data_IF_780350938146
#
_entry.id   IF_780350938146
#
_cell.length_a   1.000
_cell.length_b   1.000
_cell.length_c   1.000
_cell.angle_alpha   90.00
_cell.angle_beta   90.00
_cell.angle_gamma   90.00
#
_symmetry.space_group_name_H-M   'P 1'
#
loop_
_entity.id
_entity.type
_entity.pdbx_description
1 polymer ?
#
# COMPACT_ATOMS: atom_id res chain seq x y z
N UNK A 1 -15.82 -1.60 8.65
CA UNK A 1 -14.46 -0.56 8.93
C UNK A 1 -14.74 0.96 8.49
N UNK A 2 -14.61 1.96 9.55
CA UNK A 2 -14.75 2.98 10.00
C UNK A 2 -13.76 3.75 8.53
N UNK A 3 -14.52 4.18 7.17
CA UNK A 3 -13.69 4.96 6.13
C UNK A 3 -12.91 6.18 7.43
N UNK A 4 -11.79 5.98 7.05
CA UNK A 4 -10.57 6.92 8.32
C UNK A 4 -10.99 8.27 7.52
N UNK A 5 -11.26 9.23 7.79
CA UNK A 5 -10.76 10.35 7.31
C UNK A 5 -9.52 10.72 7.13
N UNK A 6 -9.46 11.16 5.91
CA UNK A 6 -7.93 11.14 4.83
C UNK A 6 -7.57 12.31 5.86
N UNK A 7 -6.18 12.40 6.25
CA UNK A 7 -5.29 13.65 6.31
C UNK A 7 -5.55 14.92 5.05
N UNK A 8 -5.72 15.66 5.52
CA UNK A 8 -5.62 16.56 4.41
C UNK A 8 -4.56 16.43 3.26
N UNK A 9 -2.73 16.43 4.03
CA UNK A 9 -2.07 16.47 3.42
C UNK A 9 -1.89 14.90 2.67
N UNK A 10 -2.26 13.86 2.59
CA UNK A 10 -2.37 12.77 2.00
C UNK A 10 -2.65 12.48 0.46
N UNK A 11 -3.22 13.92 0.08
CA UNK A 11 -3.40 14.26 -1.14
C UNK A 11 -1.61 15.06 -1.94
N UNK A 12 -0.71 15.74 -1.03
CA UNK A 12 0.54 15.71 -1.43
C UNK A 12 1.36 14.70 -2.25
N UNK A 13 2.08 15.64 -3.22
CA UNK A 13 3.35 14.55 -3.71
C UNK A 13 4.23 14.37 -2.94
N UNK A 14 5.42 13.14 -3.10
CA UNK A 14 5.80 12.26 -2.12
C UNK A 14 7.03 13.64 -2.09
N UNK A 15 7.59 13.94 -2.87
CA UNK A 15 8.84 15.33 -2.71
C UNK A 15 8.31 16.56 -2.23
N UNK A 16 6.79 16.68 -1.62
CA UNK A 16 6.71 17.61 -0.78
C UNK A 16 6.09 17.32 0.39
N UNK A 17 5.55 15.71 0.57
CA UNK A 17 5.45 15.36 1.88
C UNK A 17 6.42 14.85 2.65
N UNK A 18 7.99 14.63 2.05
CA UNK A 18 9.39 14.45 2.16
C UNK A 18 9.93 15.99 2.17
N UNK A 19 9.65 16.80 2.22
CA UNK A 19 10.47 18.02 2.32
C UNK A 19 9.79 18.63 4.03
N UNK A 20 8.67 18.62 3.98
CA UNK A 20 7.68 18.77 5.24
C UNK A 20 8.12 18.10 6.35
N UNK A 21 8.33 16.75 5.94
CA UNK A 21 8.82 16.08 7.05
C UNK A 21 10.08 15.80 7.80
N UNK A 22 11.20 16.65 6.31
CA UNK A 22 12.49 17.16 6.76
C UNK A 22 12.69 18.26 7.73
N UNK A 23 11.47 19.29 7.49
CA UNK A 23 11.04 20.41 7.87
C UNK A 23 10.41 20.48 9.44
N UNK A 24 10.26 19.04 9.93
CA UNK A 24 9.99 19.04 11.46
C UNK A 24 8.29 18.49 11.43
N UNK A 25 7.44 18.86 10.03
CA UNK A 25 6.26 18.84 10.00
C UNK A 25 5.77 17.13 10.87
N UNK A 26 5.45 17.14 11.64
CA UNK A 26 4.61 15.83 11.96
C UNK A 26 3.53 15.47 11.74
N UNK A 27 2.33 16.14 10.59
CA UNK A 27 1.53 16.05 10.17
C UNK A 27 2.18 15.32 8.71
N UNK A 28 3.10 15.81 8.19
CA UNK A 28 3.70 15.28 6.76
C UNK A 28 4.07 13.97 7.27
N UNK A 29 4.56 13.94 8.13
CA UNK A 29 4.84 12.13 8.52
C UNK A 29 3.58 11.26 8.73
N UNK A 30 2.61 11.76 9.46
CA UNK A 30 1.40 10.82 9.44
C UNK A 30 0.84 10.28 8.25
N UNK A 31 0.90 11.79 7.26
CA UNK A 31 -0.11 11.61 5.88
C UNK A 31 1.31 10.63 5.13
N UNK A 32 2.49 10.64 5.09
CA UNK A 32 3.61 9.82 4.18
C UNK A 32 3.39 7.99 4.94
N UNK A 33 3.06 7.82 6.13
CA UNK A 33 3.30 6.66 6.31
C UNK A 33 2.01 6.32 6.25
N UNK A 34 0.51 6.59 6.18
CA UNK A 34 -0.40 6.53 5.84
C UNK A 34 -0.42 6.05 4.37
N UNK A 35 0.30 6.68 3.37
CA UNK A 35 0.05 6.29 2.03
C UNK A 35 1.01 5.54 1.66
N UNK A 36 2.24 4.72 2.61
CA UNK A 36 2.62 3.18 2.38
C UNK A 36 2.37 2.40 3.42
N UNK A 37 1.74 3.14 4.21
CA UNK A 37 1.43 2.01 5.28
C UNK A 37 1.05 0.17 4.82
N UNK A 38 0.26 0.36 3.72
CA UNK A 38 -0.64 -0.35 3.37
C UNK A 38 0.53 -1.59 2.39
N UNK A 39 1.38 -0.86 1.23
CA UNK A 39 3.00 -1.50 1.06
C UNK A 39 3.48 -2.20 1.92
N UNK A 40 3.85 -1.77 3.26
CA UNK A 40 4.40 -2.68 4.42
C UNK A 40 3.86 -3.33 5.04
N UNK A 41 2.46 -3.20 5.25
CA UNK A 41 2.00 -4.92 5.74
C UNK A 41 1.44 -5.59 4.69
N UNK A 42 1.48 -5.21 3.44
CA UNK A 42 1.18 -6.23 2.48
C UNK A 42 2.26 -7.08 2.23
N UNK A 43 3.82 -6.76 2.22
CA UNK A 43 5.11 -7.62 2.37
C UNK A 43 4.82 -8.34 3.36
N UNK A 44 4.80 -7.79 4.78
CA UNK A 44 4.71 -8.61 5.83
C UNK A 44 4.06 -9.57 6.05
N UNK A 45 2.44 -9.53 5.91
CA UNK A 45 1.98 -10.28 6.21
C UNK A 45 2.08 -11.36 4.59
N UNK A 46 2.78 -11.00 3.09
CA UNK A 46 3.39 -11.75 2.44
C UNK A 46 4.29 -12.60 2.53
N UNK A 47 5.08 -12.61 3.53
CA UNK A 47 5.86 -13.28 4.03
C UNK A 47 5.79 -14.29 5.04
N UNK A 48 4.01 -13.79 5.78
CA UNK A 48 3.35 -15.13 6.55
C UNK A 48 3.79 -14.28 7.54
N UNK A 49 3.65 -13.28 8.15
CA UNK A 49 3.43 -12.66 9.56
C UNK A 49 1.86 -12.81 9.57
N UNK A 50 1.35 -12.74 11.19
CA UNK A 50 0.47 -12.43 11.54
C UNK A 50 0.04 -11.16 11.91
N UNK A 51 -0.95 -10.69 12.11
CA UNK A 51 -1.51 -8.90 12.23
C UNK A 51 -0.51 -8.28 13.38
N UNK A 52 -0.36 -8.97 14.58
CA UNK A 52 0.50 -8.46 15.27
C UNK A 52 2.08 -8.64 15.06
N UNK A 53 2.75 -9.71 14.51
CA UNK A 53 3.82 -9.60 13.87
C UNK A 53 4.23 -8.33 12.63
N UNK A 54 3.43 -7.90 11.77
CA UNK A 54 3.37 -7.38 10.65
C UNK A 54 3.34 -5.85 11.72
N UNK A 55 2.62 -5.56 12.68
CA UNK A 55 2.46 -4.09 13.51
C UNK A 55 3.78 -4.29 13.64
N UNK A 56 4.80 -5.25 14.13
CA UNK A 56 6.09 -4.77 15.02
C UNK A 56 6.88 -4.10 14.01
N UNK A 57 7.13 -5.50 12.59
CA UNK A 57 7.80 -5.32 11.22
C UNK A 57 7.41 -3.63 11.16
N UNK A 58 6.21 -3.03 11.18
CA UNK A 58 5.41 -1.87 10.61
C UNK A 58 6.13 -0.93 11.30
N UNK A 59 6.16 -0.56 12.58
CA UNK A 59 7.30 0.07 13.46
C UNK A 59 8.60 -0.22 13.50
N UNK A 60 9.24 -1.11 13.38
CA UNK A 60 11.08 -1.20 12.86
C UNK A 60 11.19 -0.43 11.75
N UNK A 61 10.20 -0.81 10.31
CA UNK A 61 10.12 0.16 9.19
C UNK A 61 10.25 1.46 9.31
N UNK A 62 8.98 1.80 10.20
CA UNK A 62 8.83 3.66 10.64
C UNK A 62 9.89 4.21 11.07
N UNK A 63 11.15 3.53 11.91
CA UNK A 63 12.11 3.88 13.00
C UNK A 63 13.23 4.37 12.03
N UNK A 64 13.58 3.01 11.35
CA UNK A 64 14.15 3.06 9.90
C UNK A 64 14.22 3.98 8.62
N UNK A 65 12.88 4.48 8.65
CA UNK A 65 12.17 5.28 7.42
C UNK A 65 12.96 6.64 8.46
N UNK A 66 12.56 6.93 9.78
CA UNK A 66 12.84 7.76 10.10
C UNK A 66 14.31 8.58 9.84
N UNK A 67 15.09 7.98 10.25
CA UNK A 67 16.25 7.67 10.17
C UNK A 67 17.07 7.64 8.61
N UNK A 68 16.37 7.19 7.85
CA UNK A 68 17.08 7.26 6.92
C UNK A 68 16.42 8.12 5.66
N UNK A 69 15.55 8.65 6.33
CA UNK A 69 15.16 9.84 4.90
C UNK A 69 15.69 11.08 5.06
N UNK A 70 16.49 11.70 5.73
CA UNK A 70 17.95 12.56 5.26
C UNK A 70 18.53 11.93 4.22
N UNK A 71 19.07 10.73 4.43
CA UNK A 71 19.87 10.42 3.31
C UNK A 71 19.32 9.66 2.10
N UNK A 72 18.14 10.07 1.71
CA UNK A 72 17.30 9.61 0.22
C UNK A 72 17.56 10.82 -0.42
N UNK A 73 18.35 9.85 -1.56
CA UNK A 73 19.04 11.20 -2.31
C UNK A 73 18.04 11.21 -3.54
N UNK A 74 16.89 10.63 -3.73
CA UNK A 74 16.00 10.73 -5.03
C UNK A 74 14.46 10.44 -4.37
N UNK A 75 13.70 11.36 -4.42
CA UNK A 75 12.00 10.85 -3.24
C UNK A 75 11.47 10.18 -4.50
N UNK A 76 11.66 9.80 -5.68
CA UNK A 76 11.12 8.85 -6.79
C UNK A 76 11.63 7.68 -6.23
N UNK A 77 12.40 6.81 -5.49
CA UNK A 77 13.11 5.48 -4.97
C UNK A 77 12.14 5.43 -3.98
N UNK A 78 11.83 5.94 -3.14
CA UNK A 78 10.89 6.09 -1.60
C UNK A 78 10.00 4.78 -1.33
N UNK A 79 9.25 4.40 -2.74
CA UNK A 79 8.48 3.42 -2.46
C UNK A 79 9.29 1.83 -3.18
N UNK A 80 10.10 2.09 -3.72
CA UNK A 80 11.61 0.83 -3.76
C UNK A 80 11.82 0.68 -2.61
N UNK A 81 12.65 1.80 -1.80
CA UNK A 81 13.44 1.72 -0.57
C UNK A 81 12.48 1.42 0.74
N UNK A 82 11.33 1.41 0.79
CA UNK A 82 10.50 0.88 1.60
C UNK A 82 10.19 -0.57 1.53
N UNK A 83 9.95 -0.63 0.25
CA UNK A 83 9.58 -1.78 -0.16
C UNK A 83 11.24 -2.92 0.02
N UNK A 84 12.02 -2.28 -0.08
CA UNK A 84 13.10 -3.09 0.39
C UNK A 84 13.60 -2.98 1.83
N UNK A 85 13.60 -2.03 2.70
CA UNK A 85 13.59 -2.21 3.98
C UNK A 85 12.66 -3.30 4.57
N UNK A 86 11.37 -3.72 4.17
CA UNK A 86 10.37 -4.06 4.45
C UNK A 86 10.63 -5.59 4.34
N UNK A 87 10.92 -5.60 2.75
CA UNK A 87 11.53 -7.25 2.92
C UNK A 87 12.75 -7.79 3.56
N UNK A 88 13.42 -6.79 3.97
CA UNK A 88 14.20 -7.36 4.53
C UNK A 88 14.48 -7.34 5.97
N UNK A 89 13.12 -7.13 6.75
CA UNK A 89 12.66 -7.00 8.17
C UNK A 89 11.84 -8.22 8.25
N UNK A 90 10.65 -8.23 7.20
CA UNK A 90 9.97 -9.29 7.08
C UNK A 90 10.98 -10.61 7.14
N UNK A 91 11.93 -11.01 6.30
CA UNK A 91 12.88 -12.16 5.79
C UNK A 91 13.42 -12.39 7.08
N UNK A 92 14.14 -11.33 7.88
CA UNK A 92 14.63 -11.75 9.07
C UNK A 92 14.08 -11.79 10.47
N UNK A 93 12.48 -11.58 10.58
CA UNK A 93 11.32 -11.68 10.92
C UNK A 93 11.21 -13.42 10.81
N UNK A 94 10.59 -13.71 9.53
CA UNK A 94 10.56 -15.51 9.54
C UNK A 94 11.88 -16.32 9.94
N UNK A 95 13.31 -16.01 9.29
CA UNK A 95 14.10 -16.85 10.06
C UNK A 95 14.01 -17.00 10.98
N UNK A 96 13.77 -15.95 12.14
CA UNK A 96 13.39 -15.78 13.58
C UNK A 96 12.74 -16.88 14.04
N UNK A 97 11.53 -16.50 13.97
CA UNK A 97 10.87 -17.65 14.12
C UNK A 97 10.34 -19.29 14.00
N UNK A 98 11.02 -19.46 12.16
CA UNK A 98 11.36 -20.58 11.93
C UNK A 98 12.53 -21.46 12.79
N UNK A 99 13.26 -20.54 13.03
CA UNK A 99 14.40 -21.37 14.38
C UNK A 99 13.73 -21.11 15.87
N UNK A 100 12.74 -20.38 16.28
CA UNK A 100 12.65 -20.84 17.50
C UNK A 100 11.27 -21.73 17.11
N UNK A 101 10.41 -21.83 15.86
CA UNK A 101 9.68 -23.32 16.08
C UNK A 101 10.67 -24.60 15.78
N UNK A 102 11.83 -24.66 15.04
CA UNK A 102 12.62 -26.08 15.04
C UNK A 102 13.14 -26.38 16.36
N UNK A 103 13.62 -25.39 17.00
CA UNK A 103 13.92 -25.47 18.59
C UNK A 103 12.76 -26.33 19.58
N UNK A 104 11.55 -25.78 19.23
CA UNK A 104 10.17 -26.39 20.09
C UNK A 104 9.90 -27.97 19.62
N UNK A 105 10.54 -28.15 18.62
CA UNK A 105 10.13 -29.59 17.88
C UNK A 105 8.79 -29.30 16.91
N UNK A 106 8.49 -28.16 16.50
CA UNK A 106 7.29 -28.03 15.09
C UNK A 106 8.68 -27.88 14.23
N UNK A 107 8.22 -28.94 13.09
CA UNK A 107 8.88 -29.25 11.85
C UNK A 107 7.79 -28.23 10.73
N UNK A 108 8.46 -27.28 10.68
CA UNK A 108 8.02 -26.51 9.24
C UNK A 108 8.98 -26.77 8.18
N UNK A 109 8.06 -27.66 7.20
CA UNK A 109 8.85 -28.16 5.75
C UNK A 109 10.14 -27.27 5.38
N UNK A 110 11.20 -27.94 5.11
CA UNK A 110 12.03 -27.13 4.54
C UNK A 110 11.88 -27.41 3.03
N UNK A 111 11.55 -25.65 2.78
CA UNK A 111 11.35 -25.00 1.24
C UNK A 111 12.87 -24.88 0.71
N UNK A 112 13.13 -25.72 -0.27
CA UNK A 112 14.33 -24.98 -0.92
C UNK A 112 14.60 -23.74 -1.05
N UNK A 113 15.81 -23.09 -0.72
CA UNK A 113 16.18 -21.47 -1.07
C UNK A 113 15.58 -21.42 -1.45
N UNK A 114 15.67 -21.44 -3.07
CA UNK A 114 15.66 -21.11 -4.60
C UNK A 114 14.20 -21.16 -4.49
N UNK A 115 13.60 -21.83 -4.31
CA UNK A 115 11.62 -21.54 -4.30
C UNK A 115 11.23 -20.38 -3.29
N UNK A 116 12.05 -20.01 -2.25
CA UNK A 116 11.86 -19.03 -0.75
C UNK A 116 11.94 -17.73 -2.12
N UNK A 117 13.10 -17.58 -2.71
CA UNK A 117 14.02 -16.08 -3.41
C UNK A 117 12.72 -16.02 -4.33
N UNK A 118 11.96 -16.99 -4.88
CA UNK A 118 11.01 -16.79 -6.69
C UNK A 118 9.35 -16.20 -5.75
N UNK A 119 9.06 -16.85 -4.39
CA UNK A 119 7.79 -16.32 -3.78
C UNK A 119 8.34 -14.99 -3.00
N UNK A 120 9.32 -14.65 -2.67
CA UNK A 120 9.93 -13.02 -2.24
C UNK A 120 9.55 -12.20 -3.38
N UNK A 121 9.94 -12.71 -4.25
CA UNK A 121 10.06 -11.44 -5.19
C UNK A 121 8.53 -10.90 -5.81
N UNK A 122 7.96 -12.20 -6.14
CA UNK A 122 6.20 -12.51 -6.38
C UNK A 122 5.48 -11.12 -5.48
N UNK A 123 5.86 -11.77 -4.37
CA UNK A 123 5.31 -10.86 -2.90
C UNK A 123 5.58 -9.29 -2.67
N UNK A 124 6.92 -8.85 -3.16
CA UNK A 124 7.29 -7.57 -3.07
C UNK A 124 6.70 -6.58 -4.31
N UNK A 125 6.62 -7.51 -5.71
CA UNK A 125 6.07 -7.25 -6.92
C UNK A 125 4.72 -7.04 -6.68
N UNK A 126 3.89 -7.80 -6.25
CA UNK A 126 2.46 -7.69 -6.07
C UNK A 126 2.34 -6.28 -4.86
N UNK A 127 2.63 -6.05 -4.08
CA UNK A 127 2.75 -5.59 -3.05
C UNK A 127 3.09 -3.79 -3.64
N UNK A 128 4.33 -3.36 -4.14
CA UNK A 128 4.16 -2.62 -5.39
C UNK A 128 3.39 -1.97 -6.64
N UNK A 129 2.79 -3.39 -7.52
CA UNK A 129 1.93 -3.40 -8.45
C UNK A 129 0.49 -2.30 -7.50
N UNK A 130 0.27 -2.96 -6.53
CA UNK A 130 -1.13 -2.69 -5.62
C UNK A 130 -0.91 -1.05 -5.27
N UNK A 131 0.65 -0.62 -4.61
CA UNK A 131 0.53 0.51 -4.26
C UNK A 131 0.49 1.40 -5.36
N UNK A 132 1.23 1.44 -6.82
CA UNK A 132 0.75 2.04 -7.63
C UNK A 132 -0.75 1.84 -8.46
N UNK A 133 -1.35 1.22 -8.19
CA UNK A 133 -2.60 0.98 -8.48
C UNK A 133 -3.58 2.36 -7.50
N UNK A 134 -3.13 2.31 -5.88
CA UNK A 134 -3.52 2.76 -4.91
C UNK A 134 -3.30 4.64 -5.31
N UNK A 135 -2.15 5.03 -5.89
CA UNK A 135 -1.60 6.14 -6.28
C UNK A 135 -2.19 6.18 -7.67
N UNK A 136 -2.45 5.64 -8.22
CA UNK A 136 -3.39 6.02 -9.28
C UNK A 136 -4.32 6.53 -9.43
N UNK A 137 -5.93 5.78 -8.46
CA UNK A 137 -6.59 5.90 -7.88
C UNK A 137 -6.55 7.44 -7.02
N UNK A 138 -5.76 7.38 -6.45
CA UNK A 138 -5.37 8.63 -5.70
C UNK A 138 -5.11 10.22 -6.31
N UNK A 139 -4.78 9.72 -7.59
CA UNK A 139 -4.58 10.61 -8.73
C UNK A 139 -5.98 11.09 -9.36
N UNK A 140 -7.01 10.09 -9.22
CA UNK A 140 -8.58 10.78 -10.13
C UNK A 140 -8.86 11.84 -9.47
N UNK A 141 -9.96 12.55 -10.86
CA UNK A 141 -10.82 13.52 -9.93
C UNK A 141 -11.40 12.54 -8.99
N UNK A 142 -12.17 14.08 -7.81
CA UNK A 142 -12.64 13.42 -7.20
C UNK A 142 -13.91 12.86 -7.12
N UNK A 143 -14.97 12.81 -8.16
CA UNK A 143 -15.87 12.09 -8.45
C UNK A 143 -15.68 10.93 -8.88
N UNK A 144 -14.57 10.44 -9.88
CA UNK A 144 -14.28 9.58 -10.51
C UNK A 144 -13.72 8.44 -9.13
N UNK A 145 -13.07 8.98 -8.58
CA UNK A 145 -12.31 8.71 -7.09
C UNK A 145 -13.24 8.04 -6.30
N UNK A 146 -14.45 8.60 -5.85
CA UNK A 146 -15.59 8.20 -5.07
C UNK A 146 -15.79 7.01 -6.00
N UNK A 147 -16.28 6.82 -7.08
CA UNK A 147 -17.44 6.11 -8.05
C UNK A 147 -16.15 4.56 -8.06
N UNK A 148 -14.91 4.86 -8.09
CA UNK A 148 -14.20 3.56 -8.00
C UNK A 148 -13.95 2.98 -7.01
N UNK A 149 -14.07 3.74 -5.75
CA UNK A 149 -13.97 3.26 -4.03
C UNK A 149 -15.59 2.70 -4.26
N UNK A 150 -16.54 3.00 -4.13
CA UNK A 150 -17.61 2.30 -3.98
C UNK A 150 -18.24 0.94 -4.96
N UNK A 151 -17.60 1.15 -6.54
CA UNK A 151 -17.80 -0.45 -7.02
C UNK A 151 -17.28 -1.29 -6.84
N UNK A 152 -15.79 -0.78 -6.17
CA UNK A 152 -14.35 -2.16 -6.20
C UNK A 152 -13.87 -2.26 -4.79
N UNK A 153 -14.05 -1.17 -3.65
CA UNK A 153 -13.25 -1.37 -2.60
C UNK A 153 -14.27 -1.56 -1.45
N UNK A 154 -15.82 -1.54 -1.64
CA UNK A 154 -16.55 -1.60 -0.56
C UNK A 154 -17.18 -2.81 -0.76
N UNK A 155 -17.30 -3.55 0.77
CA UNK A 155 -17.72 -4.88 1.12
C UNK A 155 -19.30 -4.74 2.21
N UNK A 156 -20.31 -5.50 1.85
CA UNK A 156 -20.61 -6.38 0.66
C UNK A 156 -20.79 -5.48 -0.54
N UNK A 157 -20.38 -5.79 -1.90
CA UNK A 157 -20.99 -5.06 -3.08
C UNK A 157 -21.81 -4.49 -3.02
N UNK A 158 -21.89 -3.15 -3.35
CA UNK A 158 -23.57 -2.24 -3.34
C UNK A 158 -24.29 -2.16 -4.88
N UNK A 159 -25.15 -2.44 -4.96
CA UNK A 159 -26.29 -2.08 -6.24
C UNK A 159 -25.85 -1.01 -6.69
N UNK A 160 -25.62 -0.85 -7.91
CA UNK A 160 -25.43 0.70 -8.86
C UNK A 160 -26.87 1.43 -8.14
N UNK A 161 -28.18 1.11 -8.14
CA UNK A 161 -28.74 1.76 -7.71
C UNK A 161 -28.78 2.85 -6.37
N UNK A 162 -28.00 2.19 -5.52
CA UNK A 162 -27.81 2.66 -4.07
C UNK A 162 -26.40 3.54 -4.21
N UNK A 163 -25.34 3.26 -5.58
CA UNK A 163 -24.29 4.08 -5.96
C UNK A 163 -24.59 5.38 -6.65
N UNK A 164 -25.86 5.36 -7.62
CA UNK A 164 -26.25 6.12 -7.94
C UNK A 164 -27.32 7.77 -6.96
N UNK A 165 -27.80 6.78 -6.34
CA UNK A 165 -28.51 7.50 -5.20
C UNK A 165 -27.50 8.29 -4.63
N UNK A 166 -26.50 7.58 -3.72
CA UNK A 166 -25.35 8.72 -3.33
C UNK A 166 -24.29 9.38 -3.70
N UNK A 167 -24.65 9.01 -5.47
CA UNK A 167 -23.85 10.09 -6.25
C UNK A 167 -23.89 11.15 -6.83
N UNK A 168 -25.53 11.14 -6.29
CA UNK A 168 -26.70 12.38 -7.41
C UNK A 168 -26.54 11.79 -8.86
N UNK A 169 -26.52 10.85 -9.17
CA UNK A 169 -26.85 10.08 -10.47
C UNK A 169 -27.89 9.57 -11.14
N UNK A 170 -28.68 9.57 -12.51
CA UNK A 170 -28.90 8.70 -12.89
C UNK A 170 -28.48 7.51 -13.21
N UNK A 171 -29.56 6.60 -12.63
CA UNK A 171 -29.06 5.23 -12.86
C UNK A 171 -28.53 4.54 -14.31
N UNK A 172 -29.21 5.05 -14.94
CA UNK A 172 -28.78 4.98 -16.50
C UNK A 172 -27.39 5.41 -17.22
N UNK A 173 -27.09 6.45 -16.33
CA UNK A 173 -25.58 7.11 -16.84
C UNK A 173 -24.86 6.38 -15.75
N UNK A 174 -24.73 5.42 -14.91
CA UNK A 174 -23.68 5.20 -14.01
C UNK A 174 -22.47 4.45 -14.79
N UNK A 175 -23.29 3.63 -15.81
CA UNK A 175 -22.50 2.69 -16.81
C UNK A 175 -21.52 3.63 -17.73
N UNK A 176 -21.64 4.74 -18.39
CA UNK A 176 -20.77 5.54 -19.04
C UNK A 176 -20.12 6.46 -18.25
N UNK A 177 -20.39 6.39 -17.10
CA UNK A 177 -19.43 7.50 -15.94
C UNK A 177 -18.47 6.82 -15.59
N UNK A 178 -18.97 5.42 -15.55
CA UNK A 178 -17.67 4.06 -14.84
C UNK A 178 -16.69 3.48 -15.82
N UNK A 179 -17.72 3.52 -17.42
CA UNK A 179 -16.80 3.39 -18.39
C UNK A 179 -15.12 4.86 -18.59
N UNK A 180 -15.67 5.95 -18.44
CA UNK A 180 -15.34 7.40 -18.03
C UNK A 180 -14.05 7.14 -17.33
N UNK A 181 -14.10 6.89 -16.21
CA UNK A 181 -13.78 6.83 -14.72
C UNK A 181 -12.57 5.48 -15.31
N UNK A 182 -12.89 4.51 -15.25
CA UNK A 182 -11.73 3.53 -16.03
C UNK A 182 -10.88 3.65 -16.26
N UNK A 183 -11.34 4.63 -18.17
CA UNK A 183 -10.24 5.29 -19.07
C UNK A 183 -9.10 5.97 -18.49
N UNK A 184 -9.59 6.68 -17.61
CA UNK A 184 -8.68 7.62 -16.36
C UNK A 184 -7.86 7.16 -16.03
N UNK A 185 -8.19 5.95 -15.10
CA UNK A 185 -8.03 5.30 -14.33
C UNK A 185 -6.57 4.44 -15.20
N UNK A 186 -7.11 3.68 -16.01
CA UNK A 186 -5.89 3.04 -16.96
C UNK A 186 -4.92 3.80 -17.44
N UNK A 187 -5.24 5.22 -17.82
CA UNK A 187 -3.96 6.19 -18.50
C UNK A 187 -3.32 6.26 -17.20
N UNK A 188 -3.98 7.05 -15.86
CA UNK A 188 -2.84 7.15 -14.81
C UNK A 188 -2.08 6.31 -14.17
N UNK A 189 -2.50 4.65 -14.37
CA UNK A 189 -1.82 3.40 -14.35
C UNK A 189 -0.34 3.35 -15.40
N UNK A 190 -0.63 3.53 -16.77
CA UNK A 190 0.15 3.50 -17.94
C UNK A 190 0.83 4.72 -17.68
N UNK A 191 0.82 5.71 -17.36
CA UNK A 191 1.56 6.92 -16.88
C UNK A 191 2.48 7.08 -15.52
N UNK A 192 1.95 5.59 -14.79
CA UNK A 192 2.86 4.55 -13.74
C UNK A 192 3.61 4.25 -13.54
N UNK A 193 3.62 3.36 -14.87
CA UNK A 193 4.65 2.56 -15.58
C UNK A 193 4.19 1.08 -15.00
N UNK A 194 2.94 0.89 -15.34
CA UNK A 194 2.60 -0.36 -14.84
C UNK A 194 1.71 -0.69 -16.63
#
# INVERSE_FOLDING_TARGET
MRGGLRHPKQAWSDTRLVQACLDGDADAWIALLAKYKNLIYSIAIGYGASQADADDIFQTVCVEFFNGLPALRRVESLPAWLASVTRHRSFHWRRLTSTRATREGTTLEDAPPTRLAVVEDDVVERAQRDQRIREAIDRLPPRCRRLVQLLFFEQPPRPYADIAGEMGLALGSIAMIRARCLKKLQSAIHEAGL
#
